data_IF_764455106998
#
_entry.id   IF_764455106998
#
_cell.length_a   1.000
_cell.length_b   1.000
_cell.length_c   1.000
_cell.angle_alpha   90.00
_cell.angle_beta   90.00
_cell.angle_gamma   90.00
#
_symmetry.space_group_name_H-M   'P 1'
#
loop_
_entity.id
_entity.type
_entity.pdbx_description
1 polymer ?
#
# COMPACT_ATOMS: atom_id res chain seq x y z
N UNK A 1 20.26 -39.08 27.26
CA UNK A 1 21.11 -37.99 27.34
C UNK A 1 21.30 -37.32 25.71
N UNK A 2 20.56 -36.37 25.88
CA UNK A 2 20.29 -35.42 23.89
C UNK A 2 21.75 -34.89 24.09
N UNK A 3 22.27 -35.23 22.71
CA UNK A 3 23.07 -34.83 22.42
C UNK A 3 23.85 -33.10 22.53
N UNK A 4 24.06 -32.00 22.74
CA UNK A 4 24.72 -30.72 22.86
C UNK A 4 24.49 -30.52 21.10
N UNK A 5 25.43 -31.09 20.58
CA UNK A 5 24.88 -30.63 19.35
C UNK A 5 23.95 -30.73 18.31
N UNK A 6 23.22 -31.90 18.68
CA UNK A 6 22.26 -32.33 17.91
C UNK A 6 21.23 -31.34 18.26
N UNK A 7 20.81 -30.21 19.44
CA UNK A 7 20.23 -29.18 19.92
C UNK A 7 20.49 -27.65 18.94
N UNK A 8 21.60 -27.68 18.60
CA UNK A 8 22.77 -26.58 18.00
C UNK A 8 22.13 -26.51 16.84
N UNK A 9 22.31 -27.78 15.91
CA UNK A 9 21.42 -27.92 14.83
C UNK A 9 20.39 -27.51 14.48
N UNK A 10 19.28 -28.50 15.61
CA UNK A 10 18.13 -27.66 15.30
C UNK A 10 17.77 -26.35 15.54
N UNK A 11 18.57 -25.70 15.93
CA UNK A 11 18.40 -24.45 16.45
C UNK A 11 18.87 -23.35 14.91
N UNK A 12 19.73 -23.98 14.44
CA UNK A 12 20.47 -23.40 12.72
C UNK A 12 19.50 -23.28 12.00
N UNK A 13 19.17 -24.66 11.84
CA UNK A 13 18.20 -24.92 11.37
C UNK A 13 17.07 -24.59 10.66
N UNK A 14 15.99 -24.09 12.77
CA UNK A 14 15.09 -23.54 12.66
C UNK A 14 15.18 -22.12 12.11
N UNK A 15 16.25 -21.30 12.95
CA UNK A 15 16.49 -19.78 12.03
C UNK A 15 16.70 -19.85 10.67
N UNK A 16 17.24 -20.69 9.90
CA UNK A 16 17.84 -21.03 8.54
C UNK A 16 16.41 -21.12 7.64
N UNK A 17 15.49 -21.66 8.29
CA UNK A 17 14.00 -21.70 7.51
C UNK A 17 13.02 -20.16 7.94
N UNK A 18 13.49 -19.26 9.10
CA UNK A 18 12.95 -17.87 9.28
C UNK A 18 13.09 -17.04 8.27
N UNK A 19 14.07 -17.32 7.30
CA UNK A 19 14.74 -16.25 6.36
C UNK A 19 13.41 -15.73 5.50
N UNK A 20 12.56 -16.95 4.48
CA UNK A 20 11.35 -16.73 4.03
C UNK A 20 10.29 -15.62 4.84
N UNK A 21 9.66 -16.44 5.75
CA UNK A 21 8.44 -15.65 6.17
C UNK A 21 9.10 -14.45 6.94
N UNK A 22 10.23 -14.30 7.60
CA UNK A 22 10.80 -13.21 7.92
C UNK A 22 10.72 -11.65 6.69
N UNK A 23 11.60 -12.04 5.92
CA UNK A 23 11.45 -11.29 4.19
C UNK A 23 9.67 -10.91 3.39
N UNK A 24 9.22 -11.87 4.16
CA UNK A 24 7.68 -11.66 3.61
C UNK A 24 7.10 -10.62 4.59
N UNK A 25 7.03 -11.15 6.12
CA UNK A 25 6.60 -9.99 7.30
C UNK A 25 7.11 -8.79 6.85
N UNK A 26 8.20 -8.48 6.82
CA UNK A 26 9.32 -7.46 6.32
C UNK A 26 8.37 -6.57 5.05
N UNK A 27 8.41 -6.85 4.37
CA UNK A 27 7.83 -6.84 2.70
C UNK A 27 6.77 -5.74 3.52
N UNK A 28 5.25 -7.19 3.86
CA UNK A 28 4.40 -6.62 4.72
C UNK A 28 3.89 -5.41 5.11
N UNK A 29 4.88 -5.66 6.23
CA UNK A 29 5.24 -4.04 7.37
C UNK A 29 5.56 -2.98 6.06
N UNK A 30 5.95 -3.20 5.19
CA UNK A 30 6.58 -2.11 4.66
C UNK A 30 5.33 -1.29 3.49
N UNK A 31 4.61 -2.63 2.91
CA UNK A 31 3.26 -2.19 2.62
C UNK A 31 2.22 -1.24 3.48
N UNK A 32 1.84 -2.37 4.53
CA UNK A 32 1.41 -1.39 5.32
C UNK A 32 1.79 -0.17 5.88
N UNK A 33 3.57 0.31 6.01
CA UNK A 33 3.41 1.81 6.23
C UNK A 33 3.82 2.85 5.04
N UNK A 34 3.95 2.05 3.51
CA UNK A 34 3.20 2.46 2.22
C UNK A 34 2.24 2.93 2.32
N UNK A 35 1.26 1.70 2.77
CA UNK A 35 -0.52 2.52 2.59
C UNK A 35 -1.02 3.62 3.36
N UNK A 36 -0.44 3.84 4.40
CA UNK A 36 -0.63 4.53 5.52
C UNK A 36 0.64 5.45 4.90
N UNK A 37 1.21 6.04 4.63
CA UNK A 37 1.95 6.80 4.28
C UNK A 37 1.05 7.83 2.81
N UNK A 38 1.04 6.90 2.28
CA UNK A 38 0.47 7.65 0.54
C UNK A 38 -0.47 7.11 0.30
N UNK A 39 -2.23 7.10 1.22
CA UNK A 39 -3.33 6.99 0.94
C UNK A 39 -3.50 8.18 0.27
N UNK A 40 -3.15 9.14 0.93
CA UNK A 40 -4.39 10.26 0.41
C UNK A 40 -3.31 11.37 -1.17
N UNK A 41 -2.22 10.85 -1.60
CA UNK A 41 -1.49 11.04 -2.53
C UNK A 41 -2.40 10.25 -3.49
N UNK A 42 -2.83 8.84 -3.14
CA UNK A 42 -3.53 7.83 -3.98
C UNK A 42 -5.09 8.40 -4.31
N UNK A 43 -6.05 8.76 -3.37
CA UNK A 43 -7.38 9.17 -3.05
C UNK A 43 -7.05 10.64 -3.81
N UNK A 44 -6.11 12.05 -3.74
CA UNK A 44 -6.15 13.00 -4.65
C UNK A 44 -6.01 12.63 -6.21
N UNK A 45 -5.06 11.96 -6.65
CA UNK A 45 -4.29 11.27 -7.74
C UNK A 45 -5.51 10.85 -8.86
N UNK A 46 -6.12 9.82 -7.55
CA UNK A 46 -7.61 8.89 -8.04
C UNK A 46 -8.49 9.40 -8.45
N UNK A 47 -9.15 10.42 -8.03
CA UNK A 47 -9.89 11.67 -8.07
C UNK A 47 -9.23 12.68 -9.19
N UNK A 48 -8.38 13.27 -9.43
CA UNK A 48 -7.45 13.89 -10.73
C UNK A 48 -7.90 13.49 -11.92
N UNK A 49 -7.63 11.69 -11.47
CA UNK A 49 -7.81 11.07 -13.33
C UNK A 49 -9.08 11.02 -13.16
N UNK A 50 -10.37 10.71 -12.48
CA UNK A 50 -11.56 10.95 -12.48
C UNK A 50 -12.04 12.01 -13.22
N UNK A 51 -11.60 13.20 -12.76
CA UNK A 51 -12.08 14.28 -12.87
C UNK A 51 -11.54 14.87 -14.53
N UNK A 52 -10.48 14.43 -14.73
CA UNK A 52 -9.97 14.55 -16.22
C UNK A 52 -10.51 13.62 -17.02
N UNK A 53 -11.26 12.38 -16.79
CA UNK A 53 -11.40 11.29 -17.88
C UNK A 53 -13.12 12.06 -18.20
N UNK A 54 -13.45 12.43 -17.20
CA UNK A 54 -15.10 13.59 -17.49
C UNK A 54 -15.51 14.64 -18.21
N UNK A 55 -13.83 15.18 -18.20
CA UNK A 55 -13.16 16.37 -19.24
C UNK A 55 -13.76 17.54 -18.08
N UNK A 56 -13.72 17.33 -16.68
CA UNK A 56 -13.61 18.85 -15.96
C UNK A 56 -12.68 19.68 -15.92
N UNK A 57 -11.25 18.76 -16.29
CA UNK A 57 -9.89 19.51 -16.33
C UNK A 57 -10.09 20.68 -17.77
N UNK A 58 -11.16 20.42 -18.58
CA UNK A 58 -11.53 21.60 -19.36
C UNK A 58 -11.97 22.82 -19.53
N UNK A 59 -12.78 22.28 -18.07
CA UNK A 59 -13.93 23.51 -17.96
C UNK A 59 -13.14 24.32 -16.69
N UNK A 60 -12.15 23.80 -16.02
CA UNK A 60 -12.04 24.14 -14.89
C UNK A 60 -10.99 25.52 -15.24
N UNK A 61 -10.53 26.20 -14.35
CA UNK A 61 -9.34 27.59 -14.30
C UNK A 61 -8.04 26.75 -14.67
N UNK A 62 -6.90 27.45 -14.87
CA UNK A 62 -6.06 26.76 -14.85
C UNK A 62 -5.45 26.70 -13.18
N UNK A 63 -5.89 27.98 -12.91
CA UNK A 63 -5.60 27.64 -11.28
C UNK A 63 -5.70 26.50 -10.82
N UNK A 64 -6.93 25.68 -11.01
CA UNK A 64 -7.32 24.61 -10.50
C UNK A 64 -6.55 23.45 -10.51
N UNK A 65 -6.02 23.54 -11.71
CA UNK A 65 -4.47 22.47 -12.26
C UNK A 65 -3.82 22.73 -11.43
N UNK A 66 -3.40 23.77 -11.03
CA UNK A 66 -1.81 23.93 -10.40
C UNK A 66 -2.43 23.80 -8.91
N UNK A 67 -3.38 23.83 -8.55
CA UNK A 67 -3.83 23.74 -7.18
C UNK A 67 -3.96 22.25 -6.64
N UNK A 68 -4.25 21.27 -8.02
CA UNK A 68 -4.54 20.13 -8.09
C UNK A 68 -3.08 19.33 -7.93
N UNK A 69 -2.45 19.56 -9.02
CA UNK A 69 -0.90 19.50 -8.56
C UNK A 69 -0.34 19.59 -7.52
N UNK A 70 -0.51 20.73 -7.42
CA UNK A 70 0.17 21.19 -5.81
C UNK A 70 -0.20 20.13 -4.43
N UNK A 71 -1.48 19.80 -4.38
CA UNK A 71 -2.23 18.74 -3.67
C UNK A 71 -1.38 17.24 -3.62
N UNK A 72 -1.22 16.99 -4.87
CA UNK A 72 -0.58 15.76 -5.16
C UNK A 72 0.40 15.83 -4.65
N UNK A 73 1.51 16.97 -5.00
CA UNK A 73 2.86 16.43 -4.54
C UNK A 73 3.36 17.17 -3.10
N UNK A 74 2.35 18.14 -2.49
CA UNK A 74 2.05 17.83 -0.94
C UNK A 74 1.97 16.57 -0.25
N UNK A 75 1.02 16.02 -0.70
CA UNK A 75 0.79 14.58 -0.35
C UNK A 75 2.12 13.84 -0.31
N UNK A 76 2.28 13.36 -1.35
CA UNK A 76 3.64 12.93 -2.26
C UNK A 76 4.69 13.36 -0.71
N UNK A 77 5.05 14.25 -0.83
CA UNK A 77 6.38 14.85 0.11
C UNK A 77 5.98 14.28 1.67
N UNK A 78 4.49 14.78 1.99
CA UNK A 78 4.01 14.63 3.36
C UNK A 78 4.09 12.40 3.50
N UNK A 79 3.79 11.93 2.60
CA UNK A 79 3.96 10.41 2.55
C UNK A 79 5.55 9.74 2.85
N UNK A 80 6.48 10.68 2.03
CA UNK A 80 7.77 10.64 2.29
C UNK A 80 8.38 10.32 3.35
N UNK A 81 7.68 12.06 4.08
CA UNK A 81 8.48 12.29 5.23
C UNK A 81 7.89 11.57 5.93
N UNK A 82 6.93 10.84 6.41
CA UNK A 82 6.08 10.13 7.08
C UNK A 82 6.27 8.29 7.46
N UNK A 83 7.14 7.78 5.92
CA UNK A 83 7.30 6.68 5.19
C UNK A 83 8.51 6.37 5.66
N UNK A 84 8.96 5.34 6.78
CA UNK A 84 9.83 4.63 7.36
C UNK A 84 10.16 3.17 7.19
N UNK A 85 11.24 3.08 6.71
CA UNK A 85 11.44 1.60 5.35
C UNK A 85 11.54 0.26 7.08
N UNK A 86 10.99 -1.03 6.78
CA UNK A 86 10.93 -1.57 8.14
C UNK A 86 11.94 -2.13 8.30
N UNK A 87 12.63 -2.71 9.45
CA UNK A 87 13.94 -3.07 9.94
C UNK A 87 13.59 -4.81 9.55
N UNK A 88 14.81 -5.29 9.91
CA UNK A 88 14.71 -6.78 10.44
C UNK A 88 14.34 -7.03 11.89
N UNK A 89 14.76 -6.15 12.65
CA UNK A 89 14.43 -6.30 14.27
C UNK A 89 12.34 -5.78 13.94
N UNK A 90 12.26 -5.05 13.31
CA UNK A 90 10.74 -4.37 13.21
C UNK A 90 9.75 -5.61 13.35
N UNK A 91 10.67 -6.94 11.64
CA UNK A 91 10.16 -8.38 11.22
C UNK A 91 10.06 -9.23 12.19
N UNK A 92 11.06 -9.25 12.71
CA UNK A 92 11.16 -10.88 14.12
C UNK A 92 10.69 -10.42 15.31
N UNK A 93 10.01 -9.01 15.56
CA UNK A 93 8.82 -9.07 16.77
C UNK A 93 7.80 -9.29 16.29
N UNK A 94 7.40 -8.75 15.36
CA UNK A 94 6.16 -9.06 15.03
C UNK A 94 5.93 -10.65 14.37
N UNK A 95 6.76 -11.30 13.49
CA UNK A 95 6.96 -12.54 13.52
C UNK A 95 6.64 -13.35 14.75
N UNK A 96 7.54 -13.02 15.58
CA UNK A 96 7.71 -13.35 16.96
C UNK A 96 6.17 -13.48 17.72
N UNK A 97 5.80 -12.39 18.09
CA UNK A 97 4.97 -11.71 18.05
C UNK A 97 3.48 -12.89 17.93
N UNK A 98 3.73 -12.83 16.64
CA UNK A 98 2.15 -13.92 15.72
C UNK A 98 2.49 -15.06 16.54
N UNK A 99 3.42 -16.04 17.21
CA UNK A 99 3.58 -17.28 17.33
C UNK A 99 3.52 -16.90 19.11
N UNK A 100 2.76 -18.20 19.35
CA UNK A 100 2.45 -18.45 21.12
C UNK A 100 3.67 -18.55 21.80
N UNK A 101 3.51 -17.68 22.82
CA UNK A 101 5.35 -18.11 23.57
C UNK A 101 6.23 -17.89 23.07
N UNK A 102 6.90 -16.53 22.07
CA UNK A 102 7.85 -16.03 21.40
C UNK A 102 9.18 -16.89 21.46
N UNK A 103 8.84 -17.69 20.41
CA UNK A 103 9.62 -18.91 20.30
C UNK A 103 10.65 -18.40 19.57
N UNK A 104 11.01 -17.43 18.70
CA UNK A 104 12.10 -16.93 18.42
C UNK A 104 12.93 -15.83 19.09
N UNK A 105 12.53 -15.52 19.78
CA UNK A 105 13.48 -14.12 21.33
C UNK A 105 13.73 -15.76 21.83
N UNK A 106 13.16 -16.04 22.41
CA UNK A 106 13.41 -17.77 23.48
C UNK A 106 14.62 -18.23 22.75
N UNK A 107 15.11 -18.53 21.23
CA UNK A 107 16.00 -19.12 20.72
C UNK A 107 17.63 -18.60 20.57
N UNK A 108 17.15 -16.61 20.96
CA UNK A 108 18.43 -15.86 21.09
C UNK A 108 18.73 -15.93 22.65
N UNK A 109 18.26 -16.06 23.29
CA UNK A 109 18.28 -16.46 24.58
C UNK A 109 19.14 -17.07 25.30
N UNK A 110 19.99 -16.81 26.29
CA UNK A 110 20.92 -17.73 27.39
C UNK A 110 20.45 -17.88 28.64
N UNK A 111 21.33 -19.21 29.04
CA UNK A 111 20.35 -19.45 30.11
C UNK A 111 21.54 -18.54 31.35
N UNK A 112 21.02 -17.71 32.40
CA UNK A 112 21.55 -16.79 33.10
C UNK A 112 22.29 -17.68 33.95
N UNK A 113 21.54 -18.70 34.78
CA UNK A 113 21.78 -19.78 36.17
C UNK A 113 21.54 -20.96 35.82
N UNK A 114 22.72 -21.82 36.57
CA UNK A 114 22.02 -23.12 36.35
C UNK A 114 22.98 -24.08 35.52
N UNK A 115 24.22 -23.20 34.67
CA UNK A 115 24.67 -23.58 33.62
C UNK A 115 25.58 -25.31 34.18
N UNK A 116 26.43 -24.88 35.71
CA UNK A 116 26.62 -26.40 36.13
C UNK A 116 26.21 -27.43 36.61
N UNK A 117 24.56 -27.04 36.71
CA UNK A 117 23.50 -28.18 37.45
C UNK A 117 22.72 -28.95 35.81
N UNK A 118 23.67 -30.45 35.91
CA UNK A 118 22.63 -31.05 34.59
C UNK A 118 21.58 -31.40 34.48
N UNK A 119 20.42 -31.10 35.59
CA UNK A 119 19.40 -30.95 35.49
C UNK A 119 18.74 -29.74 34.55
N UNK A 120 19.30 -28.31 35.19
CA UNK A 120 18.62 -27.53 34.12
C UNK A 120 19.20 -26.91 32.96
N UNK A 121 20.67 -27.58 33.13
CA UNK A 121 20.82 -27.76 31.43
C UNK A 121 20.02 -28.38 30.71
N UNK A 122 19.55 -30.28 30.51
CA UNK A 122 18.52 -30.89 30.19
C UNK A 122 17.26 -30.13 30.24
N UNK A 123 16.60 -29.82 31.05
CA UNK A 123 15.64 -28.99 31.08
C UNK A 123 15.86 -27.76 29.40
N UNK A 124 16.41 -26.89 29.98
CA UNK A 124 16.65 -25.61 28.75
C UNK A 124 17.25 -26.28 27.60
N UNK A 125 18.07 -27.33 27.45
CA UNK A 125 17.82 -28.09 26.15
C UNK A 125 16.45 -28.43 25.44
N UNK A 126 15.63 -29.53 26.36
CA UNK A 126 13.81 -29.51 25.61
C UNK A 126 13.30 -28.17 25.51
N UNK A 127 13.49 -27.49 26.38
CA UNK A 127 12.74 -25.82 26.29
C UNK A 127 13.03 -25.53 24.96
N UNK A 128 14.87 -25.34 24.58
CA UNK A 128 14.96 -24.53 23.05
C UNK A 128 14.51 -25.87 21.93
N UNK A 129 14.55 -27.18 22.28
CA UNK A 129 14.32 -27.75 21.12
C UNK A 129 12.22 -27.96 20.72
N UNK A 130 11.75 -27.42 21.55
CA UNK A 130 10.41 -27.32 21.33
C UNK A 130 10.07 -25.53 20.96
N UNK A 131 10.92 -24.55 21.20
CA UNK A 131 11.02 -23.46 20.76
C UNK A 131 11.68 -23.84 19.26
N UNK A 132 12.10 -24.50 19.03
CA UNK A 132 12.76 -24.75 17.58
C UNK A 132 11.71 -25.09 16.61
N UNK A 133 11.15 -26.35 17.24
CA UNK A 133 9.61 -26.65 16.62
C UNK A 133 8.65 -25.67 16.14
N UNK A 134 8.54 -24.93 17.27
CA UNK A 134 7.65 -24.06 16.79
C UNK A 134 7.91 -22.52 15.77
N UNK A 135 9.32 -22.38 15.98
CA UNK A 135 10.17 -21.40 14.87
C UNK A 135 9.53 -21.75 13.48
N UNK A 136 10.12 -23.35 13.32
CA UNK A 136 9.80 -23.66 12.36
C UNK A 136 8.47 -23.80 11.37
N UNK A 137 7.53 -23.90 12.64
CA UNK A 137 5.59 -23.79 11.53
C UNK A 137 5.43 -22.30 11.64
N UNK A 138 6.33 -20.96 11.55
CA UNK A 138 6.43 -20.00 11.39
C UNK A 138 5.55 -19.48 10.13
N UNK A 139 4.80 -18.82 9.92
CA UNK A 139 4.24 -18.33 8.91
C UNK A 139 4.30 -16.49 8.95
N UNK A 140 4.53 -15.88 7.54
CA UNK A 140 4.50 -14.60 7.64
C UNK A 140 2.74 -13.93 8.00
N UNK A 141 2.96 -12.94 9.34
CA UNK A 141 1.10 -12.67 9.00
C UNK A 141 0.98 -11.91 8.34
N UNK A 142 -0.38 -12.02 7.77
CA UNK A 142 -1.15 -11.37 6.89
C UNK A 142 -1.36 -10.00 7.10
N UNK A 143 -0.63 -8.78 6.03
CA UNK A 143 -0.40 -7.25 6.26
C UNK A 143 -1.77 -6.76 6.40
N UNK A 144 -2.41 -5.99 7.26
CA UNK A 144 -3.51 -5.16 7.90
C UNK A 144 -3.25 -3.64 7.65
N UNK A 145 -3.04 -2.83 6.84
CA UNK A 145 -2.60 -1.25 6.89
C UNK A 145 -3.62 -0.97 8.01
N UNK A 146 -4.77 -0.97 8.05
CA UNK A 146 -6.10 0.10 8.80
C UNK A 146 -5.78 1.07 8.67
N UNK A 147 -6.23 1.44 7.32
CA UNK A 147 -7.02 2.72 6.82
C UNK A 147 -8.03 3.72 7.41
N UNK A 148 -9.03 2.50 7.73
CA UNK A 148 -10.15 3.19 8.24
C UNK A 148 -10.42 4.47 9.14
N UNK A 149 -9.37 4.13 10.48
CA UNK A 149 -9.13 5.45 11.27
C UNK A 149 -8.98 6.23 11.18
N UNK A 150 -7.92 6.57 9.55
CA UNK A 150 -7.18 7.53 9.74
C UNK A 150 -8.05 8.26 7.95
N UNK A 151 -8.90 7.34 7.54
CA UNK A 151 -10.31 8.11 6.31
C UNK A 151 -11.52 8.37 7.11
N UNK A 152 -12.08 9.34 8.30
CA UNK A 152 -12.79 9.38 8.72
C UNK A 152 -13.95 9.65 7.82
N UNK A 153 -13.81 10.41 6.73
CA UNK A 153 -14.62 10.46 5.70
C UNK A 153 -14.72 9.83 4.81
N UNK A 154 -13.99 8.59 4.96
CA UNK A 154 -13.95 7.37 3.55
C UNK A 154 -13.37 8.09 2.37
N UNK A 155 -12.39 9.00 2.16
CA UNK A 155 -12.44 9.92 0.63
C UNK A 155 -11.86 9.06 -0.17
N UNK A 156 -10.83 7.68 0.76
CA UNK A 156 -10.21 6.95 -0.30
C UNK A 156 -11.35 5.81 -1.20
N UNK A 157 -12.80 6.00 -0.55
CA UNK A 157 -13.75 4.82 -1.00
C UNK A 157 -14.48 5.49 -1.78
N UNK A 158 -14.71 7.10 -1.76
CA UNK A 158 -15.03 8.21 -2.82
C UNK A 158 -14.29 8.15 -3.94
N UNK A 159 -12.93 8.45 -3.94
CA UNK A 159 -12.17 8.09 -4.75
C UNK A 159 -11.57 6.51 -5.64
N UNK A 160 -11.89 5.88 -4.65
CA UNK A 160 -11.91 4.59 -5.96
C UNK A 160 -13.24 4.39 -6.84
N UNK A 161 -13.97 4.72 -6.36
CA UNK A 161 -15.30 4.77 -6.66
C UNK A 161 -15.56 5.63 -7.81
N UNK A 162 -15.11 6.70 -7.82
CA UNK A 162 -15.01 7.87 -9.32
C UNK A 162 -14.14 7.26 -9.84
N UNK A 163 -12.94 6.92 -9.46
CA UNK A 163 -12.23 6.25 -10.39
C UNK A 163 -12.98 5.10 -11.53
N UNK A 164 -13.38 4.30 -10.48
CA UNK A 164 -14.19 2.63 -11.52
C UNK A 164 -14.99 3.38 -11.98
N UNK A 165 -15.97 3.93 -12.20
CA UNK A 165 -16.85 4.83 -12.68
C UNK A 165 -16.24 5.38 -14.04
N UNK A 166 -15.18 6.24 -13.75
CA UNK A 166 -14.21 6.58 -14.68
C UNK A 166 -14.08 6.15 -15.65
N UNK A 167 -13.25 4.91 -15.35
CA UNK A 167 -12.81 3.51 -16.25
C UNK A 167 -14.14 3.49 -17.15
N UNK A 168 -14.98 2.76 -16.68
CA UNK A 168 -16.36 2.52 -17.07
C UNK A 168 -17.15 3.58 -18.13
N UNK A 169 -16.88 4.60 -17.59
CA UNK A 169 -17.97 5.63 -18.64
C UNK A 169 -17.16 6.24 -18.95
N UNK A 170 -15.95 6.64 -18.09
CA UNK A 170 -15.22 8.14 -19.19
C UNK A 170 -14.58 7.90 -20.09
N UNK A 171 -14.09 9.21 -20.52
CA UNK A 171 -13.39 9.39 -22.24
C UNK A 171 -12.07 8.63 -22.30
N UNK A 172 -11.65 7.40 -22.90
CA UNK A 172 -10.21 6.62 -22.85
C UNK A 172 -9.28 7.83 -22.86
N UNK A 173 -9.74 9.03 -24.10
CA UNK A 173 -8.70 9.75 -24.34
C UNK A 173 -7.86 10.95 -23.69
N UNK A 174 -9.35 11.09 -22.49
CA UNK A 174 -8.40 11.93 -21.30
C UNK A 174 -8.05 11.55 -20.21
N UNK A 175 -7.53 9.74 -19.94
CA UNK A 175 -6.88 8.93 -18.61
C UNK A 175 -5.69 9.60 -19.14
N UNK A 176 -4.98 9.69 -20.16
CA UNK A 176 -3.71 9.37 -20.59
C UNK A 176 -3.23 10.63 -21.82
N UNK A 177 -4.09 11.67 -21.55
CA UNK A 177 -3.99 13.00 -22.29
C UNK A 177 -2.88 13.71 -21.34
N UNK A 178 -1.69 14.28 -22.02
CA UNK A 178 -0.99 15.11 -21.70
C UNK A 178 -1.77 16.65 -21.80
N UNK A 179 -2.55 17.04 -21.85
CA UNK A 179 -3.25 18.39 -22.62
C UNK A 179 -3.04 19.18 -21.29
N UNK A 180 -3.80 18.38 -19.47
CA UNK A 180 -3.35 18.74 -18.20
C UNK A 180 -2.06 19.75 -18.57
N UNK A 181 -1.50 18.66 -18.64
CA UNK A 181 0.02 19.71 -18.65
C UNK A 181 0.63 20.61 -19.09
N UNK A 182 0.23 20.31 -20.52
CA UNK A 182 0.89 21.27 -21.94
C UNK A 182 -0.16 22.65 -21.80
N UNK A 183 -1.08 22.90 -21.10
CA UNK A 183 -1.94 23.55 -20.70
C UNK A 183 -1.51 24.54 -19.61
N UNK A 184 -0.63 24.35 -19.03
CA UNK A 184 -0.02 24.46 -17.83
C UNK A 184 1.74 25.84 -18.42
N UNK A 185 1.94 25.52 -20.05
CA UNK A 185 2.76 26.07 -20.71
C UNK A 185 2.41 26.85 -21.44
N UNK A 186 1.36 26.76 -22.58
CA UNK A 186 1.07 27.48 -23.48
C UNK A 186 -0.07 28.17 -23.63
N UNK A 187 -0.59 28.98 -25.15
CA UNK A 187 -1.68 29.62 -25.23
C UNK A 187 -3.07 28.28 -25.00
N UNK A 188 -4.04 28.51 -24.75
CA UNK A 188 -4.96 27.34 -24.17
C UNK A 188 -5.64 27.68 -25.77
N UNK A 189 -5.16 26.42 -26.45
CA UNK A 189 -6.00 25.75 -27.21
C UNK A 189 -7.52 25.50 -27.11
N UNK A 190 -8.14 26.23 -27.61
CA UNK A 190 -9.74 26.30 -27.33
C UNK A 190 -9.82 24.35 -27.68
N UNK A 191 -10.15 23.61 -26.33
CA UNK A 191 -10.70 22.30 -26.60
C UNK A 191 -12.09 22.45 -27.37
N UNK A 192 -11.54 21.54 -28.95
CA UNK A 192 -12.84 21.47 -30.05
C UNK A 192 -13.73 20.26 -28.84
N UNK A 193 -14.40 20.92 -28.03
CA UNK A 193 -15.87 20.16 -27.68
C UNK A 193 -16.65 19.29 -29.19
N UNK A 194 -17.59 18.23 -28.92
CA UNK A 194 -17.96 18.07 -29.61
C UNK A 194 -18.87 18.75 -30.04
N UNK A 195 -18.43 18.93 -31.58
CA UNK A 195 -19.55 19.91 -32.33
C UNK A 195 -20.75 19.03 -32.61
N UNK A 196 -21.51 19.68 -32.35
CA UNK A 196 -23.00 19.11 -32.51
C UNK A 196 -23.43 20.43 -33.83
N UNK A 197 -23.74 19.33 -34.70
CA UNK A 197 -24.22 19.96 -36.36
C UNK A 197 -25.70 19.12 -36.14
N UNK A 198 -26.47 20.37 -35.71
CA UNK A 198 -28.03 19.99 -35.50
C UNK A 198 -28.74 20.60 -36.43
N UNK A 199 -28.77 19.52 -37.71
CA UNK A 199 -29.85 20.01 -38.98
C UNK A 199 -31.64 19.80 -38.31
N UNK A 200 -32.24 20.82 -38.83
CA UNK A 200 -33.43 20.89 -38.44
C UNK A 200 -34.49 20.72 -39.85
N UNK A 201 -35.10 19.89 -40.37
CA UNK A 201 -36.12 19.91 -41.48
C UNK A 201 -37.35 20.79 -40.90
N UNK A 202 -37.51 22.30 -41.52
CA UNK A 202 -38.62 22.78 -41.10
C UNK A 202 -40.08 22.08 -41.55
N UNK A 203 -41.44 21.48 -41.18
CA UNK A 203 -42.18 21.03 -41.75
C UNK A 203 -42.90 21.94 -43.00
N UNK A 204 -43.18 21.50 -44.10
CA UNK A 204 -43.42 21.86 -45.32
C UNK A 204 -44.05 23.13 -45.24
N UNK A 205 -45.10 23.10 -44.14
CA UNK A 205 -45.77 24.11 -44.33
C UNK A 205 -45.68 25.25 -43.76
N UNK A 206 -44.16 25.77 -43.54
CA UNK A 206 -43.65 26.54 -43.02
C UNK A 206 -42.96 27.85 -44.36
N UNK A 207 -42.87 27.14 -45.30
CA UNK A 207 -41.86 27.78 -46.73
C UNK A 207 -40.67 28.30 -46.62
N UNK A 208 -40.30 27.71 -45.33
CA UNK A 208 -38.38 28.12 -45.19
C UNK A 208 -37.45 26.84 -45.67
N UNK A 209 -36.68 27.28 -46.37
CA UNK A 209 -35.55 26.51 -47.15
C UNK A 209 -34.66 25.32 -45.44
N UNK A 210 -34.51 23.99 -45.40
CA UNK A 210 -33.97 23.75 -44.42
C UNK A 210 -32.53 23.91 -44.31
#
# INVERSE_FOLDING_TARGET
>A
MADPRETTDDVAEALARLQRPLALTRAGIGAERAARAFWPMISVSAMAIAATSFGVADLAPRATLGVAGGAIFGAALWGLWKFRLPTKADALARLDSSLAGHPISSLTDALALGNDDPQTTALWAAHRRRMAARARAAKAPIPAADLAPRDPFALRLTALTALGVALLFGQSGGMFSTAPLSALGGPAQAAMGPSWEGWAEPPRYTGKPG
#
